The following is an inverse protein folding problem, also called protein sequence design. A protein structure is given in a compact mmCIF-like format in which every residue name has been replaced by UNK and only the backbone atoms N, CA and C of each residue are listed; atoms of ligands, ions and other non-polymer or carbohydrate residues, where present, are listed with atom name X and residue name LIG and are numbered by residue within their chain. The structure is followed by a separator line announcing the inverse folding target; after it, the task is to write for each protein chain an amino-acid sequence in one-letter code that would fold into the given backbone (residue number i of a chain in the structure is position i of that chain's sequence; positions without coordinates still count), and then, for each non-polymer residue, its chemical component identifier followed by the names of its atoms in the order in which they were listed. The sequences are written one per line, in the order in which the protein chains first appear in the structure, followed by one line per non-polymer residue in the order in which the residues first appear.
data_IF_080306842475
#
_entry.id   IF_080306842475
#
_cell.length_a   1.000
_cell.length_b   1.000
_cell.length_c   1.000
_cell.angle_alpha   90.00
_cell.angle_beta   90.00
_cell.angle_gamma   90.00
#
_symmetry.space_group_name_H-M   'P 1'
#
loop_
_entity.id
_entity.type
_entity.pdbx_description
1 polymer ?
#
# COMPACT_ATOMS: atom_id res chain seq x y z
N UNK A 1 -13.17 -4.10 -4.82
CA UNK A 1 -12.85 -4.13 -5.70
C UNK A 1 -11.53 -3.90 -6.06
N UNK A 2 -11.25 -3.30 -7.54
CA UNK A 2 -9.97 -3.23 -7.73
C UNK A 2 -9.27 -1.97 -7.59
N UNK A 3 -7.65 -1.92 -7.12
CA UNK A 3 -7.43 -0.58 -6.83
C UNK A 3 -6.88 0.08 -8.46
N UNK A 4 -7.07 1.72 -8.72
CA UNK A 4 -6.82 2.14 -9.94
C UNK A 4 -5.32 2.06 -10.08
N UNK A 5 -4.73 2.08 -11.27
CA UNK A 5 -3.26 2.01 -11.62
C UNK A 5 -2.63 3.87 -10.96
N UNK A 6 -3.57 4.84 -10.85
CA UNK A 6 -2.75 6.06 -10.17
C UNK A 6 -2.39 5.74 -8.79
N UNK A 7 -3.69 4.97 -8.36
CA UNK A 7 -3.61 4.80 -6.75
C UNK A 7 -2.18 3.54 -6.34
N UNK A 8 -2.26 2.08 -7.27
CA UNK A 8 -1.06 1.49 -6.78
C UNK A 8 0.52 2.52 -7.33
N UNK A 9 0.40 3.61 -7.89
CA UNK A 9 1.47 4.30 -8.63
C UNK A 9 1.88 4.83 -6.58
N UNK A 10 1.07 5.93 -6.30
CA UNK A 10 0.76 6.38 -4.65
C UNK A 10 1.74 5.76 -3.76
N UNK A 11 0.99 3.99 -3.86
CA UNK A 11 1.33 3.47 -2.56
C UNK A 11 2.83 2.97 -2.53
N UNK A 12 3.22 2.77 -4.12
CA UNK A 12 4.83 2.14 -4.31
C UNK A 12 5.49 3.31 -3.73
N UNK A 13 4.80 4.55 -4.32
CA UNK A 13 6.14 5.99 -3.98
C UNK A 13 5.81 5.75 -2.39
N UNK A 14 4.94 6.16 -1.40
CA UNK A 14 5.20 6.28 -0.34
C UNK A 14 5.61 4.84 0.72
N UNK A 15 5.29 3.48 -0.27
CA UNK A 15 6.25 2.50 0.69
C UNK A 15 7.71 2.92 0.47
N UNK A 16 8.06 2.78 -0.59
CA UNK A 16 9.57 3.57 -1.21
C UNK A 16 10.24 4.39 -0.04
N UNK A 17 9.07 5.59 0.05
CA UNK A 17 9.84 6.11 1.23
C UNK A 17 9.90 6.18 2.23
N UNK A 18 9.24 5.10 2.55
CA UNK A 18 9.51 4.52 4.26
C UNK A 18 10.38 3.34 3.90
N UNK A 19 10.96 3.04 3.10
CA UNK A 19 12.22 1.99 2.73
C UNK A 19 11.60 1.12 2.86
N UNK A 20 10.15 0.54 2.58
CA UNK A 20 9.49 -0.40 2.32
C UNK A 20 9.95 -1.25 0.91
N UNK A 21 10.47 -2.24 0.53
CA UNK A 21 10.63 -2.32 -0.87
C UNK A 21 9.55 -4.08 -1.05
N UNK A 22 9.79 -3.92 -2.69
CA UNK A 22 8.83 -5.25 -3.13
C UNK A 22 7.73 -5.22 -2.80
N UNK A 23 6.78 -4.42 -3.29
CA UNK A 23 4.81 -4.10 -2.59
C UNK A 23 4.95 -4.78 -3.51
N UNK A 24 3.83 -6.03 -2.97
CA UNK A 24 3.03 -7.07 -3.79
C UNK A 24 1.49 -7.13 -3.69
N UNK A 25 1.16 -7.54 -4.32
CA UNK A 25 -0.36 -7.54 -3.92
C UNK A 25 -0.91 -6.80 -3.35
N UNK A 26 -1.25 -5.76 -3.93
CA UNK A 26 -2.25 -4.49 -3.60
C UNK A 26 -3.77 -4.51 -3.87
N UNK A 27 -4.11 -4.40 -2.27
CA UNK A 27 -5.83 -4.91 -2.31
C UNK A 27 -6.37 -3.25 -1.90
N UNK A 28 -7.71 -3.21 -2.05
CA UNK A 28 -8.67 -1.94 -2.15
C UNK A 28 -9.29 -2.17 -0.76
N UNK A 29 -9.41 -1.93 0.22
CA UNK A 29 -10.33 -2.33 1.28
C UNK A 29 -11.29 -1.29 1.82
N UNK A 30 -11.28 -0.24 1.39
CA UNK A 30 -12.03 1.24 1.03
C UNK A 30 -11.36 2.20 0.32
N UNK A 31 -12.40 3.34 0.22
CA UNK A 31 -12.46 4.38 -1.09
C UNK A 31 -10.84 5.01 -1.27
N UNK A 32 -10.03 5.01 0.06
CA UNK A 32 -8.62 5.16 0.17
C UNK A 32 -8.14 4.88 1.13
N UNK A 33 -8.19 3.52 1.40
CA UNK A 33 -7.41 2.52 2.31
C UNK A 33 -7.55 1.11 1.20
N UNK A 34 -5.87 1.06 1.76
CA UNK A 34 -5.54 -0.43 0.79
C UNK A 34 -4.87 -0.86 1.77
N UNK A 35 -4.46 -2.68 1.62
CA UNK A 35 -3.56 -3.18 1.92
C UNK A 35 -2.75 -3.71 1.12
N UNK A 36 -1.38 -3.98 1.22
CA UNK A 36 -0.64 -4.54 0.13
C UNK A 36 0.76 -5.52 0.67
N UNK A 37 1.12 -6.56 0.46
CA UNK A 37 2.45 -7.63 0.95
C UNK A 37 3.90 -7.30 0.55
N UNK A 38 4.43 -7.04 1.23
CA UNK A 38 5.87 -7.55 0.52
C UNK A 38 6.14 -8.61 0.43
N UNK A 39 7.78 -8.54 -0.33
CA UNK A 39 8.27 -10.11 -0.33
C UNK A 39 8.42 -10.89 0.52
N UNK A 40 8.31 -9.56 1.94
CA UNK A 40 9.12 -10.47 2.98
C UNK A 40 7.82 -11.34 3.63
N UNK A 41 6.73 -11.15 3.33
CA UNK A 41 5.42 -11.78 3.66
C UNK A 41 4.97 -10.90 4.56
N UNK A 42 5.09 -9.78 4.61
CA UNK A 42 4.38 -8.81 5.80
C UNK A 42 3.59 -7.94 5.11
N UNK A 43 2.26 -7.95 5.69
CA UNK A 43 1.06 -7.22 5.42
C UNK A 43 1.63 -5.91 5.63
N UNK A 44 0.99 -4.91 5.25
CA UNK A 44 0.65 -3.61 5.45
C UNK A 44 -0.40 -2.88 4.97
N UNK A 45 -1.13 -1.82 6.13
CA UNK A 45 -2.27 -1.09 6.04
C UNK A 45 -1.90 0.17 5.20
N UNK A 46 -2.11 1.01 4.03
CA UNK A 46 -2.15 2.40 4.12
C UNK A 46 -3.29 3.11 3.73
N UNK A 47 -3.60 4.34 4.24
CA UNK A 47 -4.45 5.24 3.99
C UNK A 47 -3.89 6.21 3.46
N UNK A 48 -4.65 6.34 2.10
CA UNK A 48 -3.82 7.83 0.94
C UNK A 48 -4.30 9.31 1.29
N UNK A 49 -4.91 9.37 1.94
CA UNK A 49 -5.49 10.53 3.10
C UNK A 49 -4.39 10.75 3.91
N UNK A 50 -4.29 10.19 4.96
CA UNK A 50 -3.68 10.40 6.24
C UNK A 50 -1.77 10.39 5.36
N UNK A 51 -2.15 9.64 4.69
CA UNK A 51 -0.33 8.58 3.85
C UNK A 51 0.36 7.88 4.95
N UNK A 52 -0.38 7.50 6.02
CA UNK A 52 0.11 6.63 7.31
C UNK A 52 0.21 4.91 6.21
N UNK A 53 1.50 4.51 7.23
CA UNK A 53 1.80 2.84 6.43
C UNK A 53 1.75 2.09 8.13
N UNK A 54 1.00 1.12 7.82
CA UNK A 54 1.28 0.55 9.30
C UNK A 54 1.70 -1.22 9.01
N UNK A 55 2.49 -1.22 9.60
CA UNK A 55 2.50 -3.14 9.73
C UNK A 55 1.22 -3.69 10.17
N UNK A 56 0.73 -4.51 9.76
CA UNK A 56 -0.15 -5.69 10.92
C UNK A 56 0.52 -6.93 10.88
#
# INVERSE_FOLDING_TARGET
MNAKHSEIKIIKKLAKKQGIKHVLSIRREDENEFTFETNEGILYFIDLISKEIKAV
#
